data_IF_811796373172
#
_entry.id   IF_811796373172
#
_cell.length_a   1.000
_cell.length_b   1.000
_cell.length_c   1.000
_cell.angle_alpha   90.00
_cell.angle_beta   90.00
_cell.angle_gamma   90.00
#
_symmetry.space_group_name_H-M   'P 1'
#
loop_
_entity.id
_entity.type
_entity.pdbx_description
1 polymer ?
#
# COMPACT_ATOMS: atom_id res chain seq x y z
N UNK A 1 13.08 8.07 2.59
CA UNK A 1 11.60 8.17 1.98
C UNK A 1 11.54 8.41 0.64
N UNK A 2 10.51 7.61 0.00
CA UNK A 2 10.13 7.90 -1.25
C UNK A 2 9.16 9.13 -1.68
N UNK A 3 9.80 10.12 -1.85
CA UNK A 3 9.44 11.81 -1.97
C UNK A 3 8.27 11.44 -2.85
N UNK A 4 7.87 11.09 -4.41
CA UNK A 4 7.25 10.84 -5.47
C UNK A 4 6.26 9.70 -4.87
N UNK A 5 5.66 8.68 -4.04
CA UNK A 5 5.50 8.10 -3.65
C UNK A 5 4.33 8.76 -2.57
N UNK A 6 5.11 9.82 -1.86
CA UNK A 6 4.29 10.42 -1.03
C UNK A 6 3.42 11.45 -1.84
N UNK A 7 3.91 12.16 -2.48
CA UNK A 7 3.24 12.96 -3.27
C UNK A 7 1.91 12.43 -3.93
N UNK A 8 1.90 11.30 -4.81
CA UNK A 8 1.18 10.56 -5.28
C UNK A 8 -0.10 10.23 -4.23
N UNK A 9 0.09 10.23 -2.94
CA UNK A 9 -0.72 9.27 -2.12
C UNK A 9 -1.51 10.92 -1.70
N UNK A 10 -0.43 11.83 -1.06
CA UNK A 10 -1.80 13.42 -1.24
C UNK A 10 -2.24 14.16 -2.22
N UNK A 11 -1.82 13.91 -3.22
CA UNK A 11 -2.33 14.54 -4.52
C UNK A 11 -3.54 13.58 -4.92
N UNK A 12 -3.50 12.53 -4.60
CA UNK A 12 -5.07 11.37 -4.56
C UNK A 12 -6.09 11.87 -3.58
N UNK A 13 -5.17 11.88 -2.21
CA UNK A 13 -6.13 12.23 -0.88
C UNK A 13 -7.12 13.60 -1.38
N UNK A 14 -6.34 14.81 -2.06
CA UNK A 14 -6.65 15.93 -2.04
C UNK A 14 -7.68 15.89 -3.18
N UNK A 15 -7.68 14.90 -4.14
CA UNK A 15 -8.76 15.33 -5.46
C UNK A 15 -9.98 13.74 -4.79
N UNK A 16 -9.90 12.95 -3.75
CA UNK A 16 -10.94 12.67 -3.02
C UNK A 16 -11.39 13.02 -1.98
N UNK A 17 -11.14 14.21 -1.28
CA UNK A 17 -11.73 14.86 -0.07
C UNK A 17 -11.41 14.14 1.03
N UNK A 18 -10.15 13.29 0.55
CA UNK A 18 -9.84 12.43 1.92
C UNK A 18 -8.59 13.23 2.91
N UNK A 19 -8.73 13.08 4.18
CA UNK A 19 -7.90 13.33 5.43
C UNK A 19 -6.46 12.63 4.91
N UNK A 20 -5.49 13.17 5.05
CA UNK A 20 -4.24 12.36 4.92
C UNK A 20 -4.36 11.32 5.51
N UNK A 21 -4.03 10.11 5.36
CA UNK A 21 -3.90 9.06 7.09
C UNK A 21 -2.30 8.15 6.82
N UNK A 22 -1.94 8.75 7.64
CA UNK A 22 -0.60 8.45 8.45
C UNK A 22 0.25 6.65 7.93
N UNK A 23 -1.31 5.65 8.16
CA UNK A 23 -1.69 4.75 8.25
C UNK A 23 -1.51 4.34 6.06
N UNK A 24 -1.89 5.06 5.73
CA UNK A 24 -1.98 4.21 4.34
C UNK A 24 -0.53 4.72 4.04
N UNK A 25 0.16 5.59 4.19
CA UNK A 25 1.94 6.26 3.52
C UNK A 25 2.34 5.12 4.32
N UNK A 26 2.08 4.66 6.00
CA UNK A 26 2.98 3.64 6.69
C UNK A 26 3.25 1.80 5.43
N UNK A 27 1.57 2.03 5.01
CA UNK A 27 1.78 0.73 4.37
C UNK A 27 1.68 0.83 2.57
N UNK A 28 2.38 1.91 2.34
CA UNK A 28 2.77 2.36 0.98
C UNK A 28 4.31 2.36 0.93
N UNK A 29 4.76 2.86 2.42
CA UNK A 29 6.33 2.72 2.05
C UNK A 29 6.42 1.34 2.92
N UNK A 30 5.84 0.01 3.38
CA UNK A 30 6.26 -1.22 3.82
C UNK A 30 6.38 -1.84 1.81
N UNK A 31 5.32 -1.52 1.32
CA UNK A 31 4.98 -1.89 -0.30
C UNK A 31 6.68 -1.44 -0.66
N UNK A 32 7.25 -0.64 -0.63
CA UNK A 32 8.11 0.60 -1.31
C UNK A 32 9.65 -0.67 -0.51
N UNK A 33 9.70 -0.65 0.74
CA UNK A 33 10.97 -1.74 1.25
C UNK A 33 10.59 -3.23 0.73
N UNK A 34 9.89 -4.01 0.44
CA UNK A 34 9.43 -5.18 -0.42
C UNK A 34 9.47 -5.50 -1.83
N UNK A 35 10.56 -5.66 -2.49
CA UNK A 35 10.73 -5.14 -3.70
C UNK A 35 10.28 -6.07 -4.47
N UNK A 36 9.03 -7.34 -3.98
CA UNK A 36 8.78 -8.39 -4.69
C UNK A 36 7.01 -8.05 -4.12
N UNK A 37 6.17 -9.04 -4.89
CA UNK A 37 5.09 -9.11 -4.73
C UNK A 37 4.90 -10.39 -3.63
N UNK A 38 4.04 -8.99 -2.41
CA UNK A 38 3.87 -10.08 -0.77
C UNK A 38 2.12 -10.21 -0.79
N UNK A 39 1.43 -10.64 -0.04
CA UNK A 39 0.48 -10.85 0.22
C UNK A 39 0.10 -10.03 1.52
N UNK A 40 -0.98 -9.51 1.86
CA UNK A 40 -1.84 -8.77 3.39
C UNK A 40 -1.29 -9.42 4.51
N UNK A 41 -1.00 -10.50 4.21
CA UNK A 41 -0.75 -10.92 6.13
C UNK A 41 0.31 -10.57 5.81
N UNK A 42 1.48 -11.11 5.12
CA UNK A 42 3.06 -10.90 5.22
C UNK A 42 3.28 -9.75 5.45
N UNK A 43 2.55 -8.47 4.73
CA UNK A 43 3.09 -7.16 4.80
C UNK A 43 2.69 -6.93 6.23
N UNK A 44 0.87 -6.98 6.86
CA UNK A 44 0.86 -6.65 8.13
C UNK A 44 1.87 -7.29 9.28
N UNK A 45 2.35 -8.26 9.07
CA UNK A 45 3.56 -8.81 10.44
C UNK A 45 5.02 -8.54 10.03
N UNK A 46 5.17 -7.69 8.75
CA UNK A 46 6.42 -6.41 8.67
C UNK A 46 6.04 -5.39 9.14
N UNK A 47 4.60 -4.49 8.98
CA UNK A 47 4.53 -3.53 9.27
C UNK A 47 4.60 -3.67 11.04
N UNK A 48 4.01 -4.64 11.48
CA UNK A 48 3.99 -4.55 12.94
C UNK A 48 5.20 -4.57 13.72
N UNK A 49 6.44 -4.96 12.93
CA UNK A 49 7.49 -4.91 13.41
C UNK A 49 7.65 -3.48 14.06
N UNK A 50 7.61 -2.69 12.94
CA UNK A 50 7.77 -0.97 13.57
C UNK A 50 6.57 -0.22 13.62
N UNK A 51 5.33 -0.48 13.49
CA UNK A 51 4.46 -0.07 13.70
C UNK A 51 3.09 -0.88 14.60
N UNK A 52 3.83 -1.27 15.95
CA UNK A 52 3.28 -2.65 16.64
C UNK A 52 1.12 -2.44 16.94
N UNK A 53 0.85 -1.00 16.67
CA UNK A 53 -0.54 -1.22 17.11
C UNK A 53 -1.77 -1.01 15.59
N UNK A 54 -0.62 -1.30 14.81
CA UNK A 54 -1.52 -1.42 13.37
C UNK A 54 -2.40 -2.81 13.28
N UNK A 55 -3.69 -2.44 13.50
CA UNK A 55 -4.53 -3.95 12.60
C UNK A 55 -4.20 -4.64 11.32
N UNK A 56 -4.36 -6.21 11.18
CA UNK A 56 -4.88 -6.28 9.90
C UNK A 56 -5.55 -5.74 9.16
N UNK A 57 -6.69 -5.74 9.54
CA UNK A 57 -7.74 -4.87 8.63
C UNK A 57 -7.68 -3.15 8.44
N UNK A 58 -6.55 -2.36 8.92
CA UNK A 58 -6.23 -1.47 8.24
C UNK A 58 -5.35 -1.68 7.74
N UNK A 59 -4.20 -2.55 7.50
CA UNK A 59 -3.54 -3.17 6.07
C UNK A 59 -4.45 -3.19 4.71
N UNK A 60 -5.81 -4.32 5.05
CA UNK A 60 -6.35 -4.49 3.88
C UNK A 60 -6.98 -2.90 3.64
N UNK A 61 -7.71 -2.55 4.08
CA UNK A 61 -8.29 -1.25 4.05
C UNK A 61 -7.25 -0.20 3.00
N UNK A 62 -6.00 -0.19 3.49
CA UNK A 62 -4.81 0.91 3.32
C UNK A 62 -4.45 0.38 1.83
N UNK A 63 -4.67 -1.05 1.42
CA UNK A 63 -4.06 -1.34 0.24
C UNK A 63 -5.15 -1.81 -0.60
N UNK A 64 -6.79 -1.76 -0.33
CA UNK A 64 -7.82 -1.68 -1.40
C UNK A 64 -7.60 0.11 -1.60
N UNK A 65 -7.57 0.99 -0.64
CA UNK A 65 -7.27 2.12 -1.24
C UNK A 65 -6.12 2.30 -2.00
N UNK A 66 -4.65 2.03 -1.71
CA UNK A 66 -4.01 1.90 -2.44
C UNK A 66 -3.81 1.57 -4.00
N UNK A 67 -4.86 0.69 -4.20
CA UNK A 67 -5.10 -0.33 -5.33
C UNK A 67 -5.93 0.63 -5.91
N UNK A 68 -7.11 1.07 -5.46
CA UNK A 68 -8.13 2.55 -6.06
C UNK A 68 -7.62 3.53 -6.44
N UNK A 69 -6.63 4.13 -6.03
CA UNK A 69 -5.43 5.13 -6.25
C UNK A 69 -4.73 4.77 -7.11
N UNK A 70 -4.05 3.30 -7.87
CA UNK A 70 -3.13 3.12 -8.96
C UNK A 70 -2.11 2.88 -8.22
N UNK A 71 -1.98 3.37 -7.35
CA UNK A 71 -0.84 3.54 -6.39
C UNK A 71 0.11 2.07 -6.19
N UNK A 72 -0.60 1.11 -6.14
CA UNK A 72 -0.60 -0.39 -6.08
C UNK A 72 -1.30 -1.48 -6.89
N UNK A 73 -0.20 -2.31 -7.24
CA UNK A 73 -1.32 -3.54 -8.30
C UNK A 73 -1.84 -4.57 -7.16
N UNK A 74 -2.45 -4.97 -7.62
CA UNK A 74 -3.45 -6.53 -6.91
C UNK A 74 -3.40 -7.37 -8.12
N UNK A 75 -2.98 -8.73 -7.47
CA UNK A 75 -2.93 -9.98 -8.42
C UNK A 75 -3.52 -10.77 -7.65
N UNK A 76 -4.58 -12.02 -8.44
CA UNK A 76 -4.87 -12.86 -7.94
C UNK A 76 -4.08 -13.93 -8.23
N UNK A 77 -3.20 -14.87 -7.16
CA UNK A 77 -2.59 -16.52 -7.67
C UNK A 77 -3.43 -17.22 -7.24
N UNK A 78 -2.77 -18.40 -8.02
CA UNK A 78 -3.69 -19.86 -8.30
C UNK A 78 -4.38 -20.39 -7.15
N UNK A 79 -3.94 -20.30 -6.38
CA UNK A 79 -4.25 -20.23 -4.80
C UNK A 79 -5.47 -19.48 -4.21
N UNK A 80 -6.14 -18.22 -5.20
CA UNK A 80 -6.84 -17.31 -4.63
C UNK A 80 -5.81 -16.40 -3.25
N UNK A 81 -4.70 -16.38 -3.31
CA UNK A 81 -4.39 -15.20 -2.68
C UNK A 81 -4.29 -14.23 -3.40
N UNK A 82 -4.17 -13.04 -2.64
CA UNK A 82 -4.24 -11.76 -3.18
C UNK A 82 -2.63 -11.17 -2.91
N UNK A 83 -2.19 -10.79 -4.04
CA UNK A 83 -0.92 -10.61 -3.93
C UNK A 83 -0.48 -8.79 -4.44
N UNK A 84 0.06 -8.09 -3.69
CA UNK A 84 0.74 -6.62 -3.98
C UNK A 84 1.92 -6.31 -4.14
N UNK A 85 1.95 -5.43 -4.88
CA UNK A 85 3.00 -4.87 -5.37
C UNK A 85 2.86 -3.35 -5.48
N UNK A 86 3.68 -2.16 -5.88
CA UNK A 86 3.52 -1.23 -6.01
C UNK A 86 3.83 -0.74 -7.45
N UNK A 87 2.70 -0.02 -8.08
CA UNK A 87 2.11 0.05 -9.14
C UNK A 87 4.03 1.06 -9.69
N UNK A 88 4.70 0.37 -10.60
CA UNK A 88 5.39 0.71 -11.60
C UNK A 88 4.98 2.00 -12.26
N UNK A 89 5.04 3.70 -12.57
CA UNK A 89 4.60 4.54 -13.07
C UNK A 89 5.42 3.93 -14.70
N UNK A 90 4.19 3.74 -15.08
CA UNK A 90 4.48 3.13 -16.94
C UNK A 90 5.37 3.98 -17.33
N UNK A 91 6.53 4.21 -17.88
CA UNK A 91 7.39 4.68 -18.76
C UNK A 91 6.64 5.43 -19.86
N UNK A 92 6.15 5.99 -20.04
CA UNK A 92 5.36 6.68 -21.34
C UNK A 92 6.35 7.66 -22.19
#
# INVERSE_FOLDING_TARGET
MNQILLDQIIAYSRQKGFRLAKKRVAVAMALNQIDTDTDADSLWIFLRRQYPRISRGTVYLALQWLTNAGISQRTVRQDRTSIYRLARAACL
#
